data_IF_250422908797
#
_entry.id   IF_250422908797
#
_cell.length_a   1.000
_cell.length_b   1.000
_cell.length_c   1.000
_cell.angle_alpha   90.00
_cell.angle_beta   90.00
_cell.angle_gamma   90.00
#
_symmetry.space_group_name_H-M   'P 1'
#
loop_
_entity.id
_entity.type
_entity.pdbx_description
1 polymer ?
#
# COMPACT_ATOMS: atom_id res chain seq x y z
N UNK A 1 -2.89 10.31 -0.76
CA UNK A 1 -2.20 9.09 -0.99
C UNK A 1 -2.25 8.91 -2.40
N UNK A 2 -1.04 8.52 -3.32
CA UNK A 2 -1.16 8.18 -4.58
C UNK A 2 -2.39 7.21 -4.74
N UNK A 3 -2.85 7.72 -5.92
CA UNK A 3 -4.06 6.34 -6.67
C UNK A 3 -3.92 5.00 -6.74
N UNK A 4 -2.43 4.77 -6.86
CA UNK A 4 -1.78 3.68 -6.99
C UNK A 4 -2.06 2.92 -5.26
N UNK A 5 -1.71 3.55 -4.69
CA UNK A 5 -2.67 2.55 -3.64
C UNK A 5 -4.13 2.54 -3.45
N UNK A 6 -4.72 3.65 -3.47
CA UNK A 6 -6.60 3.15 -4.20
C UNK A 6 -6.90 1.94 -5.15
N UNK A 7 -5.93 2.32 -6.20
CA UNK A 7 -5.51 0.83 -7.40
C UNK A 7 -5.81 -0.82 -6.52
N UNK A 8 -4.52 -0.61 -5.74
CA UNK A 8 -4.07 -1.56 -5.35
C UNK A 8 -4.85 -2.19 -3.92
N UNK A 9 -5.62 -1.22 -3.06
CA UNK A 9 -6.90 -1.98 -2.26
C UNK A 9 -8.24 -2.20 -3.37
N UNK A 10 -8.97 -1.42 -4.37
CA UNK A 10 -9.61 -2.09 -5.04
C UNK A 10 -9.29 -3.86 -5.81
N UNK A 11 -7.92 -3.48 -6.21
CA UNK A 11 -7.86 -5.09 -6.96
C UNK A 11 -7.76 -5.99 -5.64
N UNK A 12 -7.38 -5.56 -4.67
CA UNK A 12 -7.55 -6.35 -3.16
C UNK A 12 -9.15 -6.82 -2.90
N UNK A 13 -9.81 -5.62 -3.11
CA UNK A 13 -10.89 -6.24 -2.75
C UNK A 13 -11.87 -6.98 -3.45
N UNK A 14 -11.73 -6.96 -4.76
CA UNK A 14 -12.15 -7.60 -6.13
C UNK A 14 -11.37 -9.01 -5.82
N UNK A 15 -10.44 -8.89 -5.79
CA UNK A 15 -9.38 -10.21 -5.82
C UNK A 15 -10.18 -11.42 -4.69
N UNK A 16 -10.56 -11.09 -3.44
CA UNK A 16 -10.56 -11.73 -2.47
C UNK A 16 -12.26 -11.89 -1.88
N UNK A 17 -12.61 -11.13 -2.05
CA UNK A 17 -14.34 -10.54 -1.56
C UNK A 17 -14.97 -10.68 -3.08
N UNK A 18 -14.43 -10.39 -4.37
CA UNK A 18 -15.46 -9.42 -5.58
C UNK A 18 -16.25 -8.54 -5.51
N UNK A 19 -16.69 -7.94 -7.00
CA UNK A 19 -17.07 -6.76 -7.05
C UNK A 19 -18.22 -6.09 -6.18
N UNK A 20 -19.35 -7.05 -5.96
CA UNK A 20 -19.92 -6.67 -4.83
C UNK A 20 -19.92 -5.69 -3.63
N UNK A 21 -18.64 -6.48 -2.62
CA UNK A 21 -17.95 -6.06 -1.86
C UNK A 21 -17.53 -4.78 -2.00
N UNK A 22 -16.62 -4.64 -3.02
CA UNK A 22 -15.99 -3.50 -3.39
C UNK A 22 -17.34 -2.44 -3.69
N UNK A 23 -18.61 -2.32 -4.17
CA UNK A 23 -18.76 -1.73 -4.29
C UNK A 23 -19.95 -1.12 -3.20
N UNK A 24 -20.31 -2.17 -2.18
CA UNK A 24 -20.69 -1.63 -0.75
C UNK A 24 -19.88 -0.68 0.06
N UNK A 25 -18.33 -1.12 -0.20
CA UNK A 25 -16.81 -0.09 0.44
C UNK A 25 -16.74 0.98 -0.17
N UNK A 26 -17.48 1.18 -1.61
CA UNK A 26 -16.95 2.06 -2.22
C UNK A 26 -18.23 3.71 -1.33
N UNK A 27 -19.56 2.63 -1.53
CA UNK A 27 -21.04 3.44 -1.01
C UNK A 27 -20.62 3.70 0.55
N UNK A 28 -19.98 3.29 1.05
CA UNK A 28 -20.29 3.59 2.71
C UNK A 28 -18.75 4.27 2.84
N UNK A 29 -17.56 4.30 1.95
CA UNK A 29 -16.97 5.10 2.43
C UNK A 29 -17.29 6.30 1.12
N UNK A 30 -18.39 6.65 0.59
CA UNK A 30 -18.53 8.11 -0.30
C UNK A 30 -17.34 7.89 -1.68
N UNK A 31 -16.98 7.03 -2.16
CA UNK A 31 -16.16 6.95 -2.85
C UNK A 31 -16.92 7.11 -4.11
N UNK A 32 -16.47 8.09 -5.21
CA UNK A 32 -17.34 8.09 -6.20
C UNK A 32 -16.36 7.70 -7.59
N UNK A 33 -15.37 7.50 -6.98
CA UNK A 33 -14.33 6.79 -8.50
C UNK A 33 -14.89 5.73 -9.05
N UNK A 34 -14.66 5.59 -10.74
CA UNK A 34 -15.24 4.51 -11.10
C UNK A 34 -14.13 3.37 -10.73
N UNK A 35 -14.84 1.99 -11.23
CA UNK A 35 -13.77 0.71 -10.88
C UNK A 35 -13.04 1.29 -11.48
N UNK A 36 -11.80 0.89 -11.10
CA UNK A 36 -10.32 0.88 -12.83
C UNK A 36 -9.62 2.32 -13.08
N UNK A 37 -10.93 3.02 -12.18
CA UNK A 37 -10.58 4.53 -12.00
C UNK A 37 -9.67 5.47 -11.70
N UNK A 38 -8.77 4.58 -10.78
CA UNK A 38 -8.05 5.25 -9.67
C UNK A 38 -6.28 5.34 -10.64
N UNK A 39 -6.65 6.90 -11.14
CA UNK A 39 -4.81 7.22 -11.37
C UNK A 39 -3.95 6.95 -10.78
N UNK A 40 -2.80 6.20 -11.16
CA UNK A 40 -1.97 5.87 -10.06
C UNK A 40 -1.11 6.72 -9.78
N UNK A 41 -0.30 7.84 -10.38
CA UNK A 41 0.86 8.68 -10.22
C UNK A 41 -0.47 9.57 -9.61
N UNK A 42 -1.40 9.89 -9.49
CA UNK A 42 -2.36 10.72 -9.24
C UNK A 42 -2.75 11.28 -7.82
N UNK A 43 -2.42 12.24 -6.83
CA UNK A 43 -2.31 12.31 -5.44
C UNK A 43 -3.92 12.43 -5.34
N UNK A 44 -4.29 11.34 -4.65
CA UNK A 44 -5.60 11.96 -3.50
C UNK A 44 -5.55 11.98 -2.33
N UNK A 45 -6.55 12.86 -1.51
CA UNK A 45 -6.64 13.29 -0.32
C UNK A 45 -6.89 11.35 0.44
N UNK A 46 -5.77 11.83 1.90
CA UNK A 46 -5.35 10.76 2.62
C UNK A 46 -7.00 10.27 3.45
N UNK A 47 -8.10 11.17 3.63
CA UNK A 47 -9.29 10.42 3.79
C UNK A 47 -9.76 9.79 2.98
N UNK A 48 -9.88 9.84 1.50
CA UNK A 48 -10.49 8.69 0.73
C UNK A 48 -9.83 7.44 0.83
N UNK A 49 -8.77 7.31 1.08
CA UNK A 49 -8.00 5.98 1.31
C UNK A 49 -8.24 5.63 2.67
N UNK A 50 -8.08 6.22 3.66
CA UNK A 50 -8.27 5.85 4.91
C UNK A 50 -10.47 5.60 5.05
N UNK A 51 -10.90 6.56 4.68
CA UNK A 51 -12.19 6.04 4.56
C UNK A 51 -12.74 4.56 4.14
N UNK A 52 -11.68 4.32 2.44
CA UNK A 52 -12.38 3.03 2.24
C UNK A 52 -11.59 1.75 2.84
N UNK A 53 -10.88 2.34 3.74
CA UNK A 53 -9.61 1.18 4.44
C UNK A 53 -11.01 0.59 5.76
N UNK A 54 -11.73 1.87 6.11
CA UNK A 54 -12.55 1.81 7.42
C UNK A 54 -13.56 0.76 6.80
N UNK A 55 -14.14 1.38 5.61
CA UNK A 55 -15.17 1.04 4.88
C UNK A 55 -15.03 -0.67 4.89
N UNK A 56 -13.98 -0.95 4.42
CA UNK A 56 -13.70 -2.19 4.74
C UNK A 56 -13.36 -2.85 5.20
N UNK A 57 -13.21 -2.50 6.80
CA UNK A 57 -13.18 -3.03 7.81
C UNK A 57 -14.15 -3.47 8.57
N UNK A 58 -15.39 -2.25 8.54
CA UNK A 58 -16.73 -2.55 8.54
C UNK A 58 -17.46 -3.12 7.91
N UNK A 59 -17.26 -3.36 6.88
CA UNK A 59 -18.06 -4.17 5.77
C UNK A 59 -17.61 -5.63 5.87
N UNK A 60 -17.04 -6.03 6.21
CA UNK A 60 -15.65 -7.29 6.71
C UNK A 60 -15.92 -7.89 7.87
N UNK A 61 -16.28 -7.03 9.26
CA UNK A 61 -16.56 -7.58 10.38
C UNK A 61 -15.14 -8.05 10.99
N UNK A 62 -13.90 -6.93 10.56
CA UNK A 62 -12.78 -6.99 11.11
C UNK A 62 -12.28 -5.68 11.66
N UNK A 63 -10.79 -5.70 12.29
CA UNK A 63 -10.18 -4.42 12.95
C UNK A 63 -9.87 -3.65 11.86
N UNK A 64 -9.53 -2.96 11.41
CA UNK A 64 -8.50 -1.68 10.52
C UNK A 64 -7.47 -2.60 9.82
N UNK A 65 -6.62 -3.07 11.74
CA UNK A 65 -5.07 -2.99 11.28
C UNK A 65 -5.02 -4.78 10.20
N UNK A 66 -6.04 -5.02 10.58
CA UNK A 66 -6.26 -6.73 9.69
C UNK A 66 -6.02 -6.27 8.32
N UNK A 67 -6.88 -5.48 7.97
CA UNK A 67 -7.09 -4.95 6.43
C UNK A 67 -6.23 -4.37 5.99
N UNK A 68 -5.29 -3.41 6.92
CA UNK A 68 -4.40 -2.54 6.69
C UNK A 68 -2.51 -4.07 6.31
N UNK A 69 -3.12 -5.47 7.19
CA UNK A 69 -1.86 -6.47 7.45
C UNK A 69 -2.22 -6.85 5.72
N UNK A 70 -3.27 -7.28 5.19
CA UNK A 70 -3.72 -7.94 4.29
C UNK A 70 -3.83 -7.24 3.14
N UNK A 71 -3.65 -6.06 3.13
CA UNK A 71 -3.06 -4.46 2.38
C UNK A 71 -1.69 -4.73 2.24
N UNK A 72 -0.98 -4.60 3.26
CA UNK A 72 0.77 -4.77 2.88
C UNK A 72 1.47 -6.34 2.34
N UNK A 73 0.28 -7.21 2.66
CA UNK A 73 0.82 -8.33 2.16
C UNK A 73 0.58 -8.28 0.41
N UNK A 74 -0.49 -8.03 0.24
CA UNK A 74 -1.23 -7.89 -1.69
C UNK A 74 -0.54 -6.45 -2.12
N UNK A 75 0.18 -5.71 -1.31
CA UNK A 75 1.09 -4.67 -2.10
C UNK A 75 2.13 -5.00 -2.61
N UNK A 76 3.03 -6.00 -2.17
CA UNK A 76 4.15 -6.44 -2.83
C UNK A 76 4.45 -6.88 -3.69
N UNK A 77 3.45 -7.96 -4.09
CA UNK A 77 2.52 -8.91 -5.07
C UNK A 77 1.82 -8.28 -6.49
N UNK A 78 1.53 -6.99 -5.65
CA UNK A 78 0.84 -5.81 -6.91
C UNK A 78 2.02 -5.24 -6.80
N UNK A 79 3.10 -4.21 -6.32
CA UNK A 79 4.11 -3.76 -7.33
C UNK A 79 4.89 -4.32 -8.13
N UNK A 80 5.30 -5.86 -7.95
CA UNK A 80 5.76 -6.59 -8.80
C UNK A 80 5.06 -6.43 -9.96
N UNK A 81 4.07 -6.82 -10.01
CA UNK A 81 2.81 -7.12 -11.17
C UNK A 81 2.73 -5.40 -11.93
N UNK A 82 3.20 -4.34 -11.76
CA UNK A 82 2.78 -3.28 -11.97
C UNK A 82 4.01 -2.88 -12.12
N UNK A 83 5.26 -3.21 -12.51
CA UNK A 83 6.66 -2.86 -12.83
C UNK A 83 7.64 -2.53 -11.87
N UNK A 84 7.41 -3.04 -10.84
CA UNK A 84 8.32 -2.31 -9.57
C UNK A 84 9.53 -4.02 -9.45
N UNK A 85 8.96 -4.56 -9.76
CA UNK A 85 9.87 -5.90 -9.15
C UNK A 85 11.52 -5.98 -9.90
N UNK A 86 11.86 -5.58 -10.92
CA UNK A 86 13.32 -5.01 -11.06
C UNK A 86 13.84 -4.01 -9.77
N UNK A 87 12.98 -3.46 -9.05
CA UNK A 87 13.60 -2.24 -8.51
C UNK A 87 13.55 -2.69 -7.10
N UNK A 88 12.20 -3.28 -6.74
CA UNK A 88 12.33 -4.42 -5.88
C UNK A 88 13.73 -5.27 -4.97
N UNK A 89 14.60 -5.91 -6.50
CA UNK A 89 14.90 -7.11 -6.48
C UNK A 89 16.36 -6.02 -6.41
N UNK A 90 16.79 -5.01 -6.40
CA UNK A 90 17.31 -3.98 -6.16
C UNK A 90 17.95 -4.03 -4.72
N UNK A 91 16.94 -3.90 -3.82
CA UNK A 91 16.77 -3.35 -2.53
C UNK A 91 18.05 -4.16 -1.97
N UNK A 92 18.32 -5.37 -1.85
CA UNK A 92 19.33 -6.06 -1.03
C UNK A 92 18.70 -7.63 -1.13
N UNK A 93 19.69 -8.56 -0.53
CA UNK A 93 19.57 -10.03 -0.87
C UNK A 93 19.34 -10.87 0.60
N UNK A 94 18.81 -9.90 1.79
CA UNK A 94 18.87 -10.14 2.85
C UNK A 94 17.60 -9.09 3.36
N UNK A 95 16.73 -9.45 4.22
CA UNK A 95 15.93 -9.04 4.78
C UNK A 95 16.32 -7.57 5.52
N UNK A 96 17.64 -7.37 6.23
CA UNK A 96 18.18 -6.57 6.48
C UNK A 96 18.56 -5.89 5.50
N UNK A 97 19.26 -5.60 4.57
CA UNK A 97 19.98 -5.00 3.95
C UNK A 97 18.72 -4.58 2.76
N UNK A 98 17.54 -5.62 2.04
CA UNK A 98 16.06 -4.75 2.18
C UNK A 98 15.38 -3.72 2.81
N UNK A 99 15.33 -4.16 3.86
CA UNK A 99 14.89 -2.83 4.50
C UNK A 99 15.69 -1.57 4.67
N UNK A 100 17.13 -1.62 5.32
CA UNK A 100 17.86 -0.88 5.43
C UNK A 100 17.77 0.06 4.06
N UNK A 101 17.23 -0.61 2.74
CA UNK A 101 17.34 0.28 1.36
C UNK A 101 16.30 1.02 1.57
N UNK A 102 14.86 0.76 2.19
CA UNK A 102 13.90 1.24 1.83
C UNK A 102 13.80 2.71 1.49
N UNK A 103 14.51 3.31 2.13
CA UNK A 103 14.82 5.66 2.36
C UNK A 103 15.30 5.41 0.40
N UNK A 104 16.32 4.63 0.25
CA UNK A 104 16.95 5.13 -1.06
C UNK A 104 16.14 4.55 -2.08
N UNK A 105 14.86 3.40 -2.04
CA UNK A 105 13.94 3.13 -3.05
C UNK A 105 12.68 4.18 -3.33
N UNK A 106 12.16 4.83 -1.97
CA UNK A 106 11.65 6.25 -1.83
C UNK A 106 12.55 7.23 -1.99
N UNK A 107 13.66 7.54 -1.94
CA UNK A 107 13.75 8.75 -2.57
C UNK A 107 13.86 9.11 -4.09
N UNK A 108 14.38 7.49 -4.61
CA UNK A 108 14.14 7.20 -6.43
C UNK A 108 13.21 7.54 -6.84
N UNK A 109 11.97 6.82 -6.07
CA UNK A 109 10.47 7.19 -6.77
C UNK A 109 10.12 8.52 -6.55
N UNK A 110 10.23 9.23 -5.10
CA UNK A 110 10.45 10.67 -5.39
C UNK A 110 10.74 11.72 -6.74
N UNK A 111 11.80 11.26 -7.11
CA UNK A 111 12.17 11.93 -8.56
C UNK A 111 10.91 11.53 -9.82
N UNK A 112 10.34 10.79 -9.61
CA UNK A 112 9.36 10.14 -10.56
C UNK A 112 7.87 10.58 -9.91
N UNK A 113 7.94 10.61 -9.15
CA UNK A 113 6.43 10.63 -8.32
C UNK A 113 6.52 12.04 -7.47
N UNK A 114 6.78 13.13 -8.01
CA UNK A 114 6.84 14.31 -7.19
C UNK A 114 5.77 15.08 -6.43
N UNK A 115 4.53 14.38 -6.17
CA UNK A 115 3.42 14.59 -5.43
C UNK A 115 3.23 13.54 -4.27
N UNK A 116 4.43 12.13 -4.30
CA UNK A 116 4.07 11.21 -3.16
C UNK A 116 4.77 11.23 -2.21
N UNK A 117 4.12 11.03 -0.97
CA UNK A 117 4.86 10.98 -0.02
C UNK A 117 4.99 9.85 0.54
N UNK A 118 6.14 9.02 0.92
CA UNK A 118 6.60 8.06 1.77
C UNK A 118 7.32 8.21 2.51
N UNK A 119 7.05 6.71 3.23
CA UNK A 119 7.74 6.62 4.65
C UNK A 119 8.91 6.49 4.64
N UNK A 120 9.73 7.36 6.04
CA UNK A 120 11.06 6.80 6.13
C UNK A 120 11.11 6.09 7.29
N UNK A 121 12.41 4.81 7.30
CA UNK A 121 12.21 3.71 8.07
C UNK A 121 14.30 3.93 8.52
N UNK A 122 14.28 3.48 9.86
CA UNK A 122 15.20 3.41 10.66
C UNK A 122 15.69 1.65 10.77
N UNK A 123 16.79 1.56 10.34
CA UNK A 123 16.88 -0.53 10.85
C UNK A 123 18.57 0.09 12.19
N UNK A 124 18.17 -0.55 13.27
CA UNK A 124 18.81 -0.21 14.35
C UNK A 124 18.73 -1.81 14.60
N UNK A 125 20.29 -1.85 15.24
CA UNK A 125 21.08 -3.66 15.85
C UNK A 125 20.52 -3.16 17.35
N UNK A 126 19.61 -4.26 17.60
CA UNK A 126 19.53 -4.48 18.61
C UNK A 126 20.15 -5.88 19.48
N UNK A 127 20.85 -5.42 21.02
CA UNK A 127 21.67 -7.03 21.72
C UNK A 127 20.98 -7.83 21.96
N UNK A 128 19.73 -7.24 22.19
CA UNK A 128 18.04 -8.86 22.74
C UNK A 128 17.69 -9.11 21.76
N UNK A 129 17.34 -8.29 20.54
CA UNK A 129 16.66 -8.96 19.87
C UNK A 129 17.33 -8.77 18.02
N UNK A 130 17.33 -9.58 17.11
CA UNK A 130 17.78 -9.28 15.99
C UNK A 130 17.05 -9.01 14.79
N UNK A 131 17.85 -7.23 15.07
CA UNK A 131 16.83 -6.15 13.84
C UNK A 131 15.48 -5.75 14.34
N UNK A 132 15.85 -4.42 15.17
CA UNK A 132 14.80 -3.55 14.90
C UNK A 132 14.21 -2.35 13.83
N UNK A 133 13.06 -2.20 13.35
CA UNK A 133 12.78 -1.18 12.23
C UNK A 133 12.20 -0.42 13.48
N UNK A 134 12.56 0.83 12.96
CA UNK A 134 12.14 2.40 13.39
C UNK A 134 11.64 3.14 12.75
#
# INVERSE_FOLDING_TARGET
>A
MLGLINDCTEKLVVSKFGVDAWHAIKAAAGCDVKDGGFVKHEPYPDSATVGIVVAAAEALGVEVDDVLELFGRYFLEYTRANGYDNLLKCQGSTLRLWLSSLNALHDHLQSSLPTGSFPVFWCEDCDEERGSIV
#
